data_IF_307623635348
#
_entry.id   IF_307623635348
#
_cell.length_a   1.000
_cell.length_b   1.000
_cell.length_c   1.000
_cell.angle_alpha   90.00
_cell.angle_beta   90.00
_cell.angle_gamma   90.00
#
_symmetry.space_group_name_H-M   'P 1'
#
loop_
_entity.id
_entity.type
_entity.pdbx_description
1 polymer ?
#
# COMPACT_ATOMS: atom_id res chain seq x y z
N UNK A 1 -7.48 12.09 78.10
CA UNK A 1 -8.10 11.38 76.76
C UNK A 1 -7.16 11.63 75.57
N UNK A 2 -6.56 10.69 75.40
CA UNK A 2 -5.17 11.19 74.13
C UNK A 2 -5.46 10.75 72.45
N UNK A 3 -5.08 12.04 72.16
CA UNK A 3 -5.29 12.02 70.25
C UNK A 3 -5.82 10.92 69.80
N UNK A 4 -6.12 10.69 68.54
CA UNK A 4 -5.98 9.84 67.37
C UNK A 4 -6.13 10.77 66.17
N UNK A 5 -4.95 10.73 65.54
CA UNK A 5 -4.45 11.09 64.25
C UNK A 5 -5.75 10.59 63.38
N UNK A 6 -5.85 11.46 62.27
CA UNK A 6 -6.61 11.13 61.32
C UNK A 6 -5.08 10.87 60.17
N UNK A 7 -5.37 10.00 59.43
CA UNK A 7 -4.42 9.55 58.64
C UNK A 7 -5.34 9.43 57.49
N UNK A 8 -5.35 9.99 56.32
CA UNK A 8 -5.98 9.94 55.12
C UNK A 8 -4.53 8.88 53.98
N UNK A 9 -5.10 8.38 53.24
CA UNK A 9 -4.07 7.84 51.93
C UNK A 9 -5.57 7.59 51.11
N UNK A 10 -5.61 8.42 50.23
CA UNK A 10 -6.00 8.37 48.37
C UNK A 10 -5.10 7.27 47.95
N UNK A 11 -5.56 6.41 47.48
CA UNK A 11 -4.66 5.42 46.55
C UNK A 11 -5.24 5.84 45.25
N UNK A 12 -4.79 6.24 44.61
CA UNK A 12 -4.98 6.76 43.08
C UNK A 12 -4.17 5.97 42.16
N UNK A 13 -4.27 5.05 41.80
CA UNK A 13 -4.10 3.78 40.71
C UNK A 13 -3.88 4.69 39.53
N UNK A 14 -3.01 5.08 39.02
CA UNK A 14 -2.24 5.74 37.69
C UNK A 14 -2.30 4.80 36.65
N UNK A 15 -3.80 3.87 36.23
CA UNK A 15 -3.37 2.73 35.03
C UNK A 15 -2.42 3.75 33.99
N UNK A 16 -1.25 3.33 34.20
CA UNK A 16 -0.36 3.78 32.89
C UNK A 16 -1.04 2.85 31.61
N UNK A 17 -1.85 3.69 30.88
CA UNK A 17 -1.86 2.73 29.35
C UNK A 17 -0.14 2.93 29.47
N UNK A 18 0.43 1.57 28.83
CA UNK A 18 1.63 1.89 28.02
C UNK A 18 1.02 2.40 26.20
N UNK A 19 1.49 3.60 26.10
CA UNK A 19 1.77 4.27 25.31
C UNK A 19 2.54 3.14 24.37
N UNK A 20 2.32 2.11 23.57
CA UNK A 20 2.80 1.89 22.52
C UNK A 20 2.62 2.75 21.06
N UNK A 21 4.05 3.21 21.37
CA UNK A 21 4.15 4.31 20.29
C UNK A 21 4.50 2.76 19.68
N UNK A 22 4.43 2.74 18.58
CA UNK A 22 5.40 1.80 17.14
C UNK A 22 5.58 3.49 16.78
N UNK A 23 6.83 3.05 16.90
CA UNK A 23 7.97 4.01 16.24
C UNK A 23 7.65 3.30 14.84
N UNK A 24 7.48 4.48 13.93
CA UNK A 24 7.76 4.34 12.63
C UNK A 24 9.29 3.90 12.22
N UNK A 25 9.31 2.73 12.14
CA UNK A 25 10.83 2.36 12.24
C UNK A 25 10.91 3.07 10.66
N UNK A 26 11.97 3.70 10.10
CA UNK A 26 11.75 4.68 8.69
C UNK A 26 12.40 3.76 8.35
N UNK A 27 11.33 3.21 6.94
CA UNK A 27 11.31 2.05 6.21
C UNK A 27 12.83 1.80 5.13
N UNK A 28 12.92 1.02 5.13
CA UNK A 28 14.47 0.79 4.63
C UNK A 28 13.57 0.42 2.95
N UNK A 29 13.92 0.58 1.86
CA UNK A 29 13.21 0.14 0.90
C UNK A 29 13.05 -1.44 0.48
N UNK A 30 11.41 -1.96 0.48
CA UNK A 30 11.04 -3.31 0.41
C UNK A 30 10.03 -2.85 -0.48
N UNK A 31 10.03 -4.64 -1.30
CA UNK A 31 9.01 -4.21 -2.25
C UNK A 31 7.77 -5.13 -2.08
N UNK A 32 7.99 -5.68 -0.40
CA UNK A 32 6.46 -5.62 -0.71
C UNK A 32 5.92 -4.96 0.49
N UNK A 33 6.37 -3.76 0.65
CA UNK A 33 5.75 -2.81 1.31
C UNK A 33 4.87 -1.52 0.61
N UNK A 34 3.87 -0.98 1.38
CA UNK A 34 3.19 0.30 0.75
C UNK A 34 2.73 0.90 2.14
N UNK A 35 3.14 1.88 3.07
CA UNK A 35 2.54 2.90 3.86
C UNK A 35 2.75 2.00 4.74
N UNK A 36 3.79 0.86 5.27
CA UNK A 36 3.37 0.43 6.45
C UNK A 36 2.49 -0.96 6.36
N UNK A 37 2.06 -1.19 5.21
CA UNK A 37 1.16 -2.42 5.11
C UNK A 37 2.16 -3.47 4.38
N UNK A 38 2.44 -4.45 4.64
CA UNK A 38 2.74 -5.57 4.85
C UNK A 38 2.44 -6.33 3.86
N UNK A 39 2.98 -7.49 2.91
CA UNK A 39 1.73 -8.76 2.08
C UNK A 39 2.14 -9.96 3.14
N UNK A 40 1.18 -10.66 2.94
CA UNK A 40 1.19 -12.20 4.01
C UNK A 40 0.95 -11.99 5.55
N UNK A 41 1.31 -10.30 5.89
CA UNK A 41 0.93 -10.14 7.22
C UNK A 41 0.19 -8.57 7.31
N UNK A 42 -0.18 -7.99 7.21
CA UNK A 42 -1.23 -7.04 7.69
C UNK A 42 -2.72 -7.34 7.22
N UNK A 43 -3.40 -7.45 8.32
CA UNK A 43 -4.65 -7.27 8.22
C UNK A 43 -5.74 -6.35 7.69
N UNK A 44 -6.88 -6.75 7.34
CA UNK A 44 -7.64 -5.12 6.98
C UNK A 44 -7.69 -4.41 8.26
N UNK A 45 -7.78 -4.66 9.21
CA UNK A 45 -7.55 -3.78 10.30
C UNK A 45 -6.53 -2.91 10.50
N UNK A 46 -5.37 -3.42 9.89
CA UNK A 46 -4.18 -2.47 10.12
C UNK A 46 -4.45 -1.68 8.61
N UNK A 47 -5.20 -1.46 7.43
CA UNK A 47 -5.36 -1.08 6.62
C UNK A 47 -6.51 -0.10 6.80
N UNK A 48 -7.58 -0.44 7.60
CA UNK A 48 -8.37 1.03 7.93
C UNK A 48 -7.73 1.62 8.61
N UNK A 49 -6.98 1.35 9.70
CA UNK A 49 -6.42 1.97 10.80
C UNK A 49 -4.97 3.17 10.10
N UNK A 50 -4.12 2.65 9.07
CA UNK A 50 -3.62 3.51 8.37
C UNK A 50 -3.84 4.12 7.02
N UNK A 51 -5.11 3.92 6.43
CA UNK A 51 -5.83 4.66 5.41
C UNK A 51 -7.14 5.29 5.39
N UNK A 52 -7.67 4.83 7.02
CA UNK A 52 -9.18 5.50 7.38
C UNK A 52 -10.26 4.52 6.81
N UNK A 53 -11.09 4.65 6.97
CA UNK A 53 -12.48 4.06 6.24
C UNK A 53 -12.73 3.76 4.85
N UNK A 54 -12.09 2.74 4.16
CA UNK A 54 -12.69 2.33 3.34
C UNK A 54 -13.82 2.42 2.37
N UNK A 55 -14.25 3.40 1.28
CA UNK A 55 -15.38 3.55 0.34
C UNK A 55 -16.01 2.57 -0.04
N UNK A 56 -15.37 0.88 -0.61
CA UNK A 56 -15.82 -0.21 -0.33
C UNK A 56 -15.39 -1.42 0.49
N UNK A 57 -15.87 -1.94 0.70
CA UNK A 57 -15.81 -3.32 1.69
C UNK A 57 -16.49 -4.28 0.85
N UNK A 58 -16.06 -5.31 0.68
CA UNK A 58 -16.83 -6.43 0.21
C UNK A 58 -15.75 -7.38 -0.38
N UNK A 59 -16.96 -8.76 -0.47
CA UNK A 59 -15.93 -10.29 -1.08
C UNK A 59 -16.24 -9.70 -2.49
N UNK A 60 -14.59 -10.56 -3.10
CA UNK A 60 -14.97 -9.99 -4.82
C UNK A 60 -13.90 -11.01 -4.85
N UNK A 61 -13.66 -11.32 -6.31
CA UNK A 61 -12.51 -12.03 -7.01
C UNK A 61 -11.35 -10.82 -6.91
N UNK A 62 -9.72 -11.93 -7.11
CA UNK A 62 -8.93 -10.90 -7.47
C UNK A 62 -8.69 -10.80 -8.94
N UNK A 63 -8.89 -9.38 -9.05
CA UNK A 63 -8.98 -8.67 -10.91
C UNK A 63 -7.30 -8.56 -11.71
N UNK A 64 -6.49 -8.72 -10.92
CA UNK A 64 -5.07 -8.41 -11.45
C UNK A 64 -4.93 -10.05 -12.06
N UNK A 65 -4.50 -9.50 -13.25
CA UNK A 65 -4.50 -10.35 -13.97
C UNK A 65 -2.90 -11.26 -14.17
N UNK A 66 -1.53 -11.04 -13.58
CA UNK A 66 -0.56 -10.87 -13.29
C UNK A 66 -0.20 -11.50 -11.89
N UNK A 67 -0.79 -12.46 -11.29
CA UNK A 67 -0.39 -13.05 -10.18
C UNK A 67 0.09 -14.13 -10.10
N UNK A 68 0.84 -14.45 -9.49
CA UNK A 68 1.48 -15.52 -9.29
C UNK A 68 0.71 -17.13 -9.18
N UNK A 69 1.79 -18.15 -9.41
CA UNK A 69 1.10 -19.68 -9.88
C UNK A 69 -0.19 -20.05 -8.97
N UNK A 70 0.24 -19.88 -7.72
CA UNK A 70 -0.81 -20.42 -6.55
C UNK A 70 -1.76 -19.38 -6.12
N UNK A 71 -1.73 -18.38 -6.49
CA UNK A 71 -3.04 -17.69 -6.57
C UNK A 71 -3.90 -17.75 -7.55
N UNK A 72 -3.44 -18.35 -8.84
CA UNK A 72 -4.26 -18.16 -10.00
C UNK A 72 -5.71 -19.17 -9.66
N UNK A 73 -5.30 -20.22 -9.39
CA UNK A 73 -6.47 -20.97 -9.13
C UNK A 73 -7.55 -20.23 -8.35
N UNK A 74 -7.29 -20.19 -7.33
CA UNK A 74 -8.63 -19.04 -6.09
C UNK A 74 -8.78 -17.74 -6.65
N UNK A 75 -7.88 -16.93 -7.82
CA UNK A 75 -7.84 -15.55 -7.92
C UNK A 75 -9.56 -15.49 -8.91
N UNK A 76 -9.97 -16.67 -9.37
CA UNK A 76 -11.38 -16.58 -9.63
C UNK A 76 -12.54 -16.46 -8.96
N UNK A 77 -12.25 -16.90 -7.62
CA UNK A 77 -13.24 -17.23 -6.64
C UNK A 77 -13.51 -15.98 -6.01
N UNK A 78 -14.48 -15.68 -5.60
CA UNK A 78 -15.46 -14.83 -4.91
C UNK A 78 -14.90 -15.04 -3.19
N UNK A 79 -13.35 -15.13 -2.70
CA UNK A 79 -12.97 -15.31 -1.58
C UNK A 79 -12.07 -14.17 -1.14
N UNK A 80 -11.90 -13.47 -1.68
CA UNK A 80 -11.13 -12.41 -1.12
C UNK A 80 -11.88 -10.99 -0.44
N UNK A 81 -11.61 -10.50 0.83
CA UNK A 81 -12.13 -9.40 1.04
C UNK A 81 -11.36 -8.01 0.55
N UNK A 82 -12.10 -7.10 -0.08
CA UNK A 82 -11.83 -6.40 -0.92
C UNK A 82 -11.77 -5.11 -0.38
N UNK A 83 -10.81 -4.22 0.29
CA UNK A 83 -11.03 -2.91 0.42
C UNK A 83 -10.78 -2.23 -0.44
N UNK A 84 -11.86 -0.73 -1.12
CA UNK A 84 -11.71 0.22 -2.04
C UNK A 84 -11.28 1.60 -1.49
N UNK A 85 -10.09 2.03 -1.25
CA UNK A 85 -9.71 4.01 -0.83
C UNK A 85 -9.75 4.69 -1.88
N UNK A 86 -10.41 5.99 -1.89
CA UNK A 86 -10.20 6.90 -3.11
C UNK A 86 -9.72 7.74 -2.44
N UNK A 87 -9.05 8.44 -3.70
CA UNK A 87 -8.63 9.86 -3.47
C UNK A 87 -7.57 9.92 -2.41
N UNK A 88 -6.40 9.47 -2.12
CA UNK A 88 -5.50 9.35 -1.61
C UNK A 88 -4.26 10.83 -2.18
N UNK A 89 -3.45 11.14 -1.29
CA UNK A 89 -1.77 11.87 -2.09
C UNK A 89 -1.28 11.28 -2.98
N UNK A 90 -1.19 11.54 -3.88
CA UNK A 90 -0.75 10.77 -4.94
C UNK A 90 -1.26 9.92 -5.73
N UNK A 91 -2.57 9.24 -5.30
CA UNK A 91 -3.44 7.95 -6.01
C UNK A 91 -5.11 8.49 -6.19
N UNK A 92 -5.52 7.76 -6.90
CA UNK A 92 -6.89 8.15 -7.41
C UNK A 92 -7.80 6.84 -6.74
N UNK A 93 -7.11 5.78 -6.91
CA UNK A 93 -7.66 4.57 -6.12
C UNK A 93 -6.48 3.50 -5.57
N UNK A 94 -6.86 3.33 -4.41
CA UNK A 94 -5.84 2.05 -3.84
C UNK A 94 -7.27 0.74 -3.70
N UNK A 95 -6.83 -0.53 -4.24
CA UNK A 95 -7.57 -2.01 -4.09
C UNK A 95 -6.99 -2.63 -2.95
N UNK A 96 -7.04 -2.92 -2.48
CA UNK A 96 -6.23 -3.98 -0.90
C UNK A 96 -7.20 -5.34 -0.94
N UNK A 97 -6.84 -6.29 -1.70
CA UNK A 97 -7.34 -8.21 -1.21
C UNK A 97 -6.88 -8.42 -0.25
N UNK A 98 -7.43 -9.12 0.56
CA UNK A 98 -7.26 -9.83 2.21
C UNK A 98 -7.91 -11.38 1.61
N UNK A 99 -6.97 -12.59 1.72
CA UNK A 99 -7.78 -13.94 2.33
C UNK A 99 -6.77 -14.28 3.25
N UNK A 100 -7.22 -14.92 4.12
CA UNK A 100 -7.25 -15.42 5.34
C UNK A 100 -7.28 -14.63 6.51
N UNK A 101 -7.63 -13.61 6.30
CA UNK A 101 -7.32 -11.90 7.05
C UNK A 101 -5.64 -11.81 6.90
N UNK A 102 -5.44 -12.15 5.74
CA UNK A 102 -3.81 -11.42 5.21
C UNK A 102 -3.97 -10.54 4.13
N UNK A 103 -3.31 -9.42 3.89
CA UNK A 103 -2.92 -8.56 2.52
C UNK A 103 -2.09 -9.67 1.45
N UNK A 104 -2.74 -9.82 0.39
CA UNK A 104 -2.36 -10.35 -0.68
C UNK A 104 -1.91 -9.53 -1.65
N UNK A 105 -2.81 -8.71 -1.98
CA UNK A 105 -2.53 -7.71 -3.45
C UNK A 105 -2.48 -6.51 -3.01
N UNK A 106 -1.88 -5.16 -3.25
CA UNK A 106 -2.25 -4.41 -3.47
C UNK A 106 -2.39 -3.57 -4.73
N UNK A 107 -3.24 -3.32 -5.20
CA UNK A 107 -3.22 -2.27 -6.84
C UNK A 107 -3.39 -0.96 -6.47
N UNK A 108 -2.87 0.09 -7.16
CA UNK A 108 -2.63 1.39 -6.86
C UNK A 108 -2.66 2.03 -8.09
N UNK A 109 -3.94 2.55 -8.39
CA UNK A 109 -4.46 3.86 -9.21
C UNK A 109 -3.60 4.81 -9.00
N UNK A 110 -2.44 5.72 -9.61
CA UNK A 110 -1.91 6.99 -9.45
C UNK A 110 -2.15 7.46 -10.42
N UNK A 111 -1.89 8.86 -9.85
CA UNK A 111 -2.43 10.24 -10.69
C UNK A 111 -1.41 10.49 -11.47
N UNK A 112 -1.45 10.57 -12.87
CA UNK A 112 -0.78 10.65 -13.84
C UNK A 112 0.31 12.02 -13.58
N UNK A 113 1.77 11.36 -14.16
CA UNK A 113 2.72 12.00 -13.70
C UNK A 113 3.33 11.92 -12.77
N UNK A 114 2.63 11.68 -11.68
CA UNK A 114 3.29 11.83 -9.75
C UNK A 114 4.35 11.21 -9.70
N UNK A 115 4.95 10.00 -9.93
CA UNK A 115 6.01 9.48 -9.43
C UNK A 115 7.47 9.55 -10.79
N UNK A 116 8.10 10.17 -10.48
CA UNK A 116 9.45 9.61 -10.86
C UNK A 116 10.11 8.56 -10.62
N UNK A 117 10.52 7.84 -11.99
CA UNK A 117 11.39 6.99 -11.83
C UNK A 117 12.27 6.31 -11.07
N UNK A 118 12.81 7.48 -10.10
CA UNK A 118 14.17 7.34 -9.59
C UNK A 118 13.57 7.45 -8.07
N UNK A 119 12.26 7.87 -7.63
CA UNK A 119 11.45 7.25 -6.67
C UNK A 119 11.00 6.05 -6.46
N UNK A 120 10.22 5.25 -7.76
CA UNK A 120 10.44 3.86 -6.97
C UNK A 120 11.41 2.67 -6.67
N UNK A 121 12.36 2.99 -7.30
CA UNK A 121 13.44 2.69 -6.41
C UNK A 121 13.98 2.81 -4.97
N UNK A 122 13.77 3.84 -4.93
CA UNK A 122 13.43 4.68 -3.68
C UNK A 122 12.78 4.03 -1.99
N UNK A 123 11.79 3.67 -2.79
CA UNK A 123 10.33 3.36 -2.61
C UNK A 123 10.75 1.78 -2.11
N UNK A 124 10.32 1.34 -3.02
CA UNK A 124 10.55 -0.44 -3.26
C UNK A 124 12.09 -1.34 -3.02
N UNK A 125 13.00 -0.67 -3.16
CA UNK A 125 14.27 -1.39 -3.11
C UNK A 125 14.69 -1.89 -4.31
N UNK A 126 13.79 -1.62 -5.66
CA UNK A 126 14.41 -2.85 -6.93
C UNK A 126 14.35 -1.94 -7.74
N UNK A 127 15.33 -2.37 -9.21
CA UNK A 127 14.95 -1.63 -10.02
C UNK A 127 13.87 -2.16 -10.89
N UNK A 128 12.92 -0.90 -11.24
CA UNK A 128 12.26 -1.22 -11.98
C UNK A 128 12.55 -0.98 -13.63
N UNK A 129 11.93 -2.06 -14.63
CA UNK A 129 12.35 -1.89 -15.65
C UNK A 129 11.03 -1.69 -16.42
N UNK A 130 11.16 -0.42 -17.11
CA UNK A 130 10.06 -0.09 -18.21
C UNK A 130 9.26 -1.28 -18.87
N UNK A 131 7.94 -0.96 -19.04
CA UNK A 131 7.50 -1.82 -20.40
C UNK A 131 7.11 -0.75 -21.05
N UNK A 132 7.42 -0.42 -22.30
CA UNK A 132 7.59 0.64 -23.31
C UNK A 132 6.48 0.23 -23.99
N UNK A 133 5.37 0.23 -24.77
CA UNK A 133 4.64 0.10 -26.37
C UNK A 133 5.34 0.85 -27.29
N UNK A 134 5.47 -0.04 -28.25
CA UNK A 134 6.07 1.01 -29.31
C UNK A 134 4.82 2.07 -29.70
N UNK A 135 3.76 1.38 -29.80
CA UNK A 135 2.37 2.19 -29.83
C UNK A 135 2.10 3.44 -28.92
N UNK A 136 2.17 3.50 -27.76
CA UNK A 136 2.19 4.33 -26.44
C UNK A 136 3.59 5.43 -27.11
N UNK A 137 4.29 4.88 -27.31
CA UNK A 137 5.65 6.00 -27.83
C UNK A 137 5.03 6.50 -29.15
N UNK A 138 4.78 5.72 -29.95
CA UNK A 138 4.04 7.34 -31.15
C UNK A 138 2.91 7.47 -31.14
N UNK A 139 2.28 7.60 -29.75
CA UNK A 139 1.06 8.41 -29.54
C UNK A 139 1.79 9.55 -28.45
N UNK A 140 2.72 9.41 -27.85
CA UNK A 140 2.63 10.36 -26.51
C UNK A 140 4.48 10.50 -26.82
N UNK A 141 4.98 10.30 -27.78
CA UNK A 141 6.53 10.44 -27.87
C UNK A 141 7.35 11.82 -26.71
N UNK A 142 6.84 12.73 -26.22
CA UNK A 142 6.77 13.93 -25.16
C UNK A 142 7.22 13.01 -23.89
N UNK A 143 6.54 11.95 -23.65
CA UNK A 143 6.23 11.65 -22.15
C UNK A 143 7.23 10.39 -21.35
N UNK A 144 8.29 10.13 -23.03
CA UNK A 144 9.48 9.67 -22.79
C UNK A 144 11.02 10.07 -22.98
N UNK A 145 11.78 9.84 -22.64
CA UNK A 145 13.23 9.77 -23.33
C UNK A 145 14.21 8.76 -23.35
N UNK A 146 15.10 8.76 -24.04
CA UNK A 146 16.25 7.92 -24.66
C UNK A 146 17.56 7.58 -23.15
N UNK A 147 17.90 6.76 -22.99
CA UNK A 147 18.71 6.80 -22.41
C UNK A 147 19.78 5.71 -22.55
N UNK A 148 20.99 5.26 -22.64
CA UNK A 148 22.25 4.75 -23.19
C UNK A 148 21.18 3.54 -24.41
N UNK A 149 20.21 3.86 -25.17
CA UNK A 149 19.91 2.98 -25.96
C UNK A 149 18.83 2.19 -25.67
N UNK A 150 17.54 2.50 -24.50
CA UNK A 150 16.65 2.30 -24.11
C UNK A 150 15.63 3.57 -24.08
N UNK A 151 14.35 3.08 -23.48
CA UNK A 151 13.23 4.21 -23.66
C UNK A 151 12.71 4.13 -22.39
N UNK A 152 12.68 5.29 -21.62
CA UNK A 152 12.27 5.59 -20.57
C UNK A 152 10.94 6.47 -20.15
N UNK A 153 9.90 6.27 -19.34
CA UNK A 153 8.90 7.21 -18.98
C UNK A 153 9.65 8.40 -18.40
N UNK A 154 9.37 9.56 -18.36
CA UNK A 154 10.23 10.91 -17.73
C UNK A 154 9.70 10.74 -16.38
N UNK A 155 8.27 10.35 -16.53
CA UNK A 155 7.24 10.20 -15.22
C UNK A 155 6.38 8.76 -15.35
N UNK A 156 5.87 8.23 -13.96
CA UNK A 156 4.74 7.32 -14.07
C UNK A 156 3.35 7.75 -13.41
N UNK A 157 2.27 6.92 -13.87
CA UNK A 157 1.60 6.17 -14.78
C UNK A 157 2.29 7.07 -16.07
N UNK A 158 2.54 6.54 -17.69
CA UNK A 158 2.19 7.37 -18.82
C UNK A 158 1.26 6.77 -19.27
N UNK A 159 0.66 7.59 -19.90
CA UNK A 159 -0.65 7.68 -20.57
C UNK A 159 -1.81 7.38 -19.42
N UNK A 160 -2.82 6.27 -19.91
CA UNK A 160 -4.59 6.13 -19.32
C UNK A 160 -3.66 5.16 -18.07
N UNK A 161 -4.45 5.12 -17.00
CA UNK A 161 -3.77 4.49 -15.78
C UNK A 161 -2.98 3.31 -15.85
N UNK A 162 -1.54 3.32 -16.40
CA UNK A 162 -0.86 2.37 -16.38
C UNK A 162 -0.82 1.36 -15.06
N UNK A 163 -1.97 0.38 -14.67
CA UNK A 163 -1.95 -0.07 -13.57
C UNK A 163 -0.50 -0.80 -12.91
N UNK A 164 0.07 -0.44 -11.74
CA UNK A 164 1.08 -0.31 -11.13
C UNK A 164 1.28 -1.33 -10.02
N UNK A 165 1.21 -2.97 -10.47
CA UNK A 165 1.06 -4.09 -10.07
C UNK A 165 2.56 -4.79 -9.56
N UNK A 166 2.41 -4.91 -8.29
CA UNK A 166 3.43 -5.48 -7.13
C UNK A 166 3.43 -6.86 -7.47
N UNK A 167 3.74 -7.69 -8.27
CA UNK A 167 3.83 -9.14 -7.88
C UNK A 167 4.65 -9.42 -6.73
N UNK A 168 4.50 -10.83 -5.91
CA UNK A 168 5.42 -11.56 -5.37
C UNK A 168 6.65 -11.61 -5.72
#
# INVERSE_FOLDING_TARGET
MKRLTRISFLLTLIIAHAILGTAQEQDKPMPDRWRGLILDQSTPDDAIRVLGQPSKDKTDNLAPSRIDAWITKKRKEKIFRLLEFKKSEGIDHAWLWFLDNKLVSILLDLKKGTVSPNALNNIYGVQFQPMVSGLDLAMSPRDYERNEGRVYPKTYPVGSPAHLMMPI
#
